data_IF_579936227863
#
_entry.id   IF_579936227863
#
_cell.length_a   1.000
_cell.length_b   1.000
_cell.length_c   1.000
_cell.angle_alpha   90.00
_cell.angle_beta   90.00
_cell.angle_gamma   90.00
#
_symmetry.space_group_name_H-M   'P 1'
#
loop_
_entity.id
_entity.type
_entity.pdbx_description
1 polymer ?
#
# COMPACT_ATOMS: atom_id res chain seq x y z
N UNK A 1 3.92 12.51 -1.68
CA UNK A 1 3.70 14.10 -1.68
C UNK A 1 2.51 14.18 -0.52
N UNK A 2 2.91 15.47 -0.05
CA UNK A 2 2.01 16.18 1.26
C UNK A 2 0.47 16.21 -0.38
N UNK A 3 -0.84 15.53 0.90
CA UNK A 3 -1.86 15.56 -0.13
C UNK A 3 -3.30 17.39 0.13
N UNK A 4 -1.90 18.07 1.25
CA UNK A 4 -2.84 19.64 1.24
C UNK A 4 -2.09 20.71 0.27
N UNK A 5 -0.74 20.63 0.13
CA UNK A 5 0.11 21.19 -0.73
C UNK A 5 1.02 20.92 -2.11
N UNK A 6 0.75 19.68 -1.93
CA UNK A 6 1.53 18.82 -3.04
C UNK A 6 2.73 18.43 -2.92
N UNK A 7 4.13 19.35 -2.03
CA UNK A 7 5.19 19.57 -1.76
C UNK A 7 5.75 18.01 -1.52
N UNK A 8 6.59 17.84 -1.56
CA UNK A 8 7.66 16.58 -1.08
C UNK A 8 7.57 16.61 0.49
N UNK A 9 7.04 15.12 1.23
CA UNK A 9 6.75 14.48 1.79
C UNK A 9 8.23 13.81 2.65
N UNK A 10 9.41 14.17 3.63
CA UNK A 10 10.60 14.24 4.43
C UNK A 10 10.14 13.58 5.57
N UNK A 11 10.78 12.50 5.92
CA UNK A 11 10.49 11.61 7.14
C UNK A 11 11.40 12.92 8.27
N UNK A 12 10.77 12.71 9.33
CA UNK A 12 11.46 13.59 10.26
C UNK A 12 11.12 12.50 11.88
N UNK A 13 11.88 11.45 12.37
CA UNK A 13 11.57 10.87 13.46
C UNK A 13 10.25 9.78 13.09
N UNK A 14 9.24 9.86 13.41
CA UNK A 14 7.63 9.52 13.74
C UNK A 14 6.62 9.65 12.67
N UNK A 15 7.26 10.74 12.08
CA UNK A 15 6.78 11.84 11.06
C UNK A 15 7.13 11.89 9.75
N UNK A 16 6.01 12.64 8.96
CA UNK A 16 6.21 12.80 7.22
C UNK A 16 6.05 14.28 7.58
N UNK A 17 6.75 15.25 7.47
CA UNK A 17 6.43 16.63 7.35
C UNK A 17 6.84 17.36 5.66
N UNK A 18 6.14 18.02 5.31
CA UNK A 18 6.21 18.98 4.22
C UNK A 18 7.15 20.28 4.15
N UNK A 19 7.78 21.12 2.93
CA UNK A 19 8.66 22.10 3.54
C UNK A 19 7.18 23.53 3.79
N UNK A 20 5.94 23.07 3.55
CA UNK A 20 4.88 24.26 4.48
C UNK A 20 4.53 23.69 5.41
N UNK A 21 5.24 23.18 6.53
CA UNK A 21 4.94 22.83 7.83
C UNK A 21 3.88 21.78 7.95
N UNK A 22 2.93 20.60 7.07
CA UNK A 22 1.89 20.05 7.20
C UNK A 22 2.58 18.85 7.41
N UNK A 23 1.98 18.34 8.55
CA UNK A 23 2.79 17.04 9.41
C UNK A 23 1.71 15.58 9.20
N UNK A 24 2.65 14.62 8.97
CA UNK A 24 1.17 13.27 8.95
C UNK A 24 2.19 12.58 10.10
N UNK A 25 1.58 11.64 10.80
CA UNK A 25 2.28 10.73 12.00
C UNK A 25 2.47 9.35 11.06
N UNK A 26 3.57 8.71 11.67
CA UNK A 26 3.85 7.17 11.36
C UNK A 26 2.82 6.64 12.11
N UNK A 27 1.80 5.94 11.88
CA UNK A 27 1.03 5.10 12.92
C UNK A 27 2.04 4.09 13.84
N UNK A 28 2.13 3.12 14.91
CA UNK A 28 2.49 2.20 15.52
C UNK A 28 2.60 1.12 14.48
N UNK A 29 1.21 0.84 13.71
CA UNK A 29 1.65 -0.34 12.64
C UNK A 29 2.13 -0.11 11.50
N UNK A 30 2.87 1.20 11.28
CA UNK A 30 3.96 1.61 10.44
C UNK A 30 3.47 2.49 9.13
N UNK A 31 1.97 2.19 8.71
CA UNK A 31 1.54 3.36 7.74
C UNK A 31 1.28 4.64 7.99
N UNK A 32 1.45 5.48 7.02
CA UNK A 32 0.60 6.75 7.34
C UNK A 32 -0.56 7.16 6.52
N UNK A 33 -1.60 7.84 7.25
CA UNK A 33 -2.57 8.82 7.15
C UNK A 33 -2.92 9.67 6.35
N UNK A 34 -2.83 9.54 4.79
CA UNK A 34 -2.83 10.85 4.11
C UNK A 34 -4.16 11.30 3.45
N UNK A 35 -5.56 10.22 4.30
CA UNK A 35 -6.69 11.32 4.29
C UNK A 35 -6.85 12.45 5.02
N UNK A 36 -7.26 13.97 4.86
CA UNK A 36 -7.60 14.93 5.11
C UNK A 36 -9.09 14.66 6.25
N UNK A 37 -9.01 15.44 7.09
CA UNK A 37 -10.13 15.11 8.36
C UNK A 37 -11.44 15.32 6.98
N UNK A 38 -11.49 16.09 6.92
CA UNK A 38 -12.47 16.54 5.67
C UNK A 38 -13.06 15.46 4.93
N UNK A 39 -12.70 14.14 4.22
CA UNK A 39 -12.42 13.28 3.62
C UNK A 39 -12.67 11.79 4.62
N UNK A 40 -12.65 12.28 5.71
CA UNK A 40 -12.48 10.65 6.59
C UNK A 40 -13.76 9.87 6.51
N UNK A 41 -14.83 10.49 6.30
CA UNK A 41 -16.67 9.81 6.54
C UNK A 41 -17.13 10.00 5.38
N UNK A 42 -16.67 8.72 4.15
CA UNK A 42 -17.80 8.87 3.43
C UNK A 42 -18.95 8.58 3.86
N UNK A 43 -20.69 8.40 3.64
CA UNK A 43 -21.73 8.15 4.32
C UNK A 43 -21.99 6.68 3.84
N UNK A 44 -20.97 6.49 2.72
CA UNK A 44 -21.33 4.86 2.23
C UNK A 44 -19.48 4.47 2.50
N UNK A 45 -19.21 3.79 3.38
CA UNK A 45 -18.07 3.30 3.35
C UNK A 45 -18.35 1.91 2.57
N UNK A 46 -17.61 1.63 0.96
CA UNK A 46 -17.88 0.39 0.25
C UNK A 46 -17.49 -0.87 1.44
N UNK A 47 -16.37 -0.58 1.73
CA UNK A 47 -16.10 -2.00 2.84
C UNK A 47 -16.39 -2.03 3.90
N UNK A 48 -16.87 -2.84 4.47
CA UNK A 48 -16.93 -2.56 6.04
C UNK A 48 -15.98 -3.91 6.57
N UNK A 49 -15.63 -3.74 7.76
CA UNK A 49 -14.47 -4.44 9.00
C UNK A 49 -15.26 -6.04 8.52
N UNK A 50 -16.41 -6.59 8.31
CA UNK A 50 -16.86 -8.07 8.35
C UNK A 50 -16.63 -8.54 6.62
N UNK A 51 -16.42 -7.67 5.86
CA UNK A 51 -16.73 -7.83 4.58
C UNK A 51 -15.01 -8.14 4.48
N UNK A 52 -14.07 -7.06 5.03
CA UNK A 52 -12.11 -7.28 4.35
C UNK A 52 -12.12 -8.32 5.41
N UNK A 53 -12.91 -8.97 6.21
CA UNK A 53 -12.36 -9.90 6.82
C UNK A 53 -12.91 -11.55 6.03
N UNK A 54 -13.92 -11.33 5.62
CA UNK A 54 -14.54 -12.17 4.52
C UNK A 54 -12.98 -12.45 3.31
N UNK A 55 -13.18 -11.35 2.64
CA UNK A 55 -12.08 -11.39 1.60
C UNK A 55 -10.70 -11.84 2.11
N UNK A 56 -9.65 -11.47 3.38
CA UNK A 56 -8.93 -12.58 3.72
C UNK A 56 -8.67 -13.28 3.88
N UNK A 57 -9.99 -14.46 4.73
CA UNK A 57 -10.61 -15.66 4.47
C UNK A 57 -10.47 -16.38 3.59
N UNK A 58 -10.97 -15.48 2.22
CA UNK A 58 -11.40 -16.45 1.05
C UNK A 58 -9.52 -16.44 0.43
N UNK A 59 -8.91 -15.31 0.31
CA UNK A 59 -7.40 -15.00 -0.25
C UNK A 59 -6.68 -16.28 1.01
N UNK A 60 -6.71 -16.14 2.15
CA UNK A 60 -5.45 -16.98 3.02
C UNK A 60 -6.00 -19.02 2.68
N UNK A 61 -6.90 -19.07 1.98
CA UNK A 61 -7.12 -20.50 1.75
C UNK A 61 -6.43 -20.78 -0.08
N UNK A 62 -5.82 -19.72 -0.44
CA UNK A 62 -5.46 -19.90 -1.56
C UNK A 62 -6.70 -19.85 -3.01
N UNK A 63 -7.39 -19.80 -2.96
CA UNK A 63 -7.87 -19.62 -3.80
C UNK A 63 -7.58 -18.74 -5.15
N UNK A 64 -7.02 -18.14 -4.38
CA UNK A 64 -6.49 -16.59 -5.44
C UNK A 64 -4.59 -16.63 -5.61
N UNK A 65 -3.96 -17.67 -4.77
CA UNK A 65 -2.61 -17.96 -5.56
C UNK A 65 -1.66 -18.17 -6.69
N UNK A 66 -2.93 -18.74 -7.82
CA UNK A 66 -2.42 -18.24 -9.16
C UNK A 66 -2.64 -17.74 -10.00
N UNK A 67 -3.34 -16.48 -9.36
CA UNK A 67 -3.20 -14.98 -9.85
C UNK A 67 -1.59 -14.06 -9.50
N UNK A 68 -1.80 -14.39 -8.14
CA UNK A 68 -0.41 -13.71 -7.32
C UNK A 68 0.78 -14.70 -7.64
N UNK A 69 0.96 -15.57 -8.22
CA UNK A 69 2.37 -16.44 -8.93
C UNK A 69 1.86 -15.94 -10.08
N UNK A 70 1.10 -15.88 -11.06
CA UNK A 70 1.12 -15.26 -12.01
C UNK A 70 2.00 -14.28 -12.40
N UNK A 71 1.30 -12.88 -11.16
CA UNK A 71 1.84 -11.86 -11.11
C UNK A 71 3.30 -11.35 -10.67
N UNK A 72 3.55 -12.60 -9.84
CA UNK A 72 4.86 -12.47 -9.49
C UNK A 72 5.96 -12.89 -10.89
N UNK A 73 5.75 -14.08 -11.32
CA UNK A 73 6.49 -14.50 -12.97
C UNK A 73 6.11 -13.16 -13.46
N UNK A 74 5.25 -12.27 -13.56
CA UNK A 74 5.26 -11.30 -14.93
C UNK A 74 6.36 -10.01 -14.51
N UNK A 75 6.37 -9.84 -12.88
CA UNK A 75 7.06 -8.78 -12.41
C UNK A 75 8.81 -8.99 -12.49
N UNK A 76 9.11 -10.33 -11.82
CA UNK A 76 10.24 -10.84 -11.94
C UNK A 76 11.08 -11.16 -13.54
N UNK A 77 10.19 -11.32 -14.41
CA UNK A 77 10.51 -10.89 -15.84
C UNK A 77 11.01 -9.12 -16.35
N UNK A 78 10.08 -8.16 -15.81
CA UNK A 78 10.00 -7.75 -16.31
C UNK A 78 11.29 -7.01 -15.38
N UNK A 79 11.46 -6.80 -14.09
CA UNK A 79 12.69 -6.40 -13.12
C UNK A 79 13.88 -7.22 -13.87
N UNK A 80 14.22 -8.28 -14.50
CA UNK A 80 15.50 -9.09 -14.50
C UNK A 80 15.88 -8.12 -15.42
N UNK A 81 15.64 -7.58 -16.21
CA UNK A 81 16.01 -6.47 -17.54
C UNK A 81 16.33 -5.07 -17.43
N UNK A 82 16.14 -4.77 -15.79
CA UNK A 82 16.23 -3.52 -15.51
C UNK A 82 17.44 -3.08 -15.20
N UNK A 83 18.98 -2.35 -15.06
CA UNK A 83 19.78 -2.31 -14.83
C UNK A 83 19.55 -1.74 -13.55
N UNK A 84 18.48 -0.78 -12.88
CA UNK A 84 18.56 -0.05 -12.01
C UNK A 84 17.44 -0.40 -11.04
N UNK A 85 17.59 -0.05 -9.79
CA UNK A 85 16.82 -0.09 -8.59
C UNK A 85 15.38 0.34 -8.82
N UNK A 86 14.22 -0.37 -8.87
CA UNK A 86 13.21 -0.45 -9.74
C UNK A 86 11.96 0.27 -8.33
N UNK A 87 10.93 1.01 -8.30
CA UNK A 87 10.43 1.06 -7.54
C UNK A 87 8.84 0.37 -7.73
N UNK A 88 8.59 -0.35 -6.98
CA UNK A 88 6.72 -1.12 -7.46
C UNK A 88 5.88 -0.29 -6.50
N UNK A 89 4.86 -0.01 -6.75
CA UNK A 89 3.43 0.51 -5.81
C UNK A 89 2.52 -0.51 -6.20
N UNK A 90 1.70 -0.73 -4.95
CA UNK A 90 0.59 -1.34 -5.13
C UNK A 90 -0.55 -0.66 -4.40
N UNK A 91 -1.04 -0.16 -5.61
CA UNK A 91 -2.40 0.69 -5.64
C UNK A 91 -4.08 -0.07 -5.32
N UNK A 92 -4.38 -0.19 -4.48
CA UNK A 92 -5.47 -0.86 -3.77
C UNK A 92 -4.97 -1.96 -2.78
N UNK A 93 -4.06 -2.09 -2.60
CA UNK A 93 -3.38 -3.27 -1.76
C UNK A 93 -4.00 -3.58 -0.97
N UNK A 94 -5.13 -3.67 -0.23
CA UNK A 94 -6.18 -4.14 0.97
C UNK A 94 -5.32 -4.12 1.61
N UNK A 95 -5.33 -5.74 2.45
CA UNK A 95 -5.17 -6.46 3.78
C UNK A 95 -2.75 -7.05 3.13
N UNK A 96 -2.53 -6.51 1.97
CA UNK A 96 -1.19 -6.50 1.91
C UNK A 96 -1.59 -8.17 0.49
N UNK A 97 -2.17 -8.81 0.93
CA UNK A 97 -2.06 -10.44 -0.34
C UNK A 97 -1.20 -10.19 -1.20
N UNK A 98 -1.45 -9.79 -2.23
CA UNK A 98 -0.71 -9.99 -3.38
C UNK A 98 0.68 -8.58 -2.94
N UNK A 99 1.04 -7.90 -2.60
CA UNK A 99 2.02 -7.53 -1.94
C UNK A 99 3.43 -8.07 -1.56
N UNK A 100 2.70 -9.14 -0.47
CA UNK A 100 3.61 -9.80 0.41
C UNK A 100 4.16 -11.12 -0.87
N UNK A 101 3.32 -11.61 -1.58
CA UNK A 101 3.94 -12.60 -2.70
C UNK A 101 4.78 -12.25 -3.36
N UNK A 102 4.81 -10.96 -3.71
CA UNK A 102 5.16 -9.94 -4.59
C UNK A 102 7.02 -9.45 -3.82
N UNK A 103 6.78 -9.05 -2.62
CA UNK A 103 8.10 -8.63 -1.95
C UNK A 103 8.50 -10.53 -1.93
N UNK A 104 8.66 -11.32 -1.57
CA UNK A 104 8.57 -12.65 -1.31
C UNK A 104 9.52 -13.24 -2.22
N UNK A 105 8.89 -13.06 -4.07
CA UNK A 105 9.42 -13.46 -4.95
C UNK A 105 10.54 -12.79 -5.28
N UNK A 106 11.07 -11.08 -4.62
CA UNK A 106 11.95 -10.85 -5.13
C UNK A 106 13.02 -10.46 -3.68
N UNK A 107 12.91 -11.42 -3.15
CA UNK A 107 13.85 -11.08 -1.66
C UNK A 107 14.60 -12.62 -1.91
#
# INVERSE_FOLDING_TARGET
ICPVCHQKLLKTGQTLICASGHSFDIASKGYVNLLLSQHKNSKDPGDNKEMAKARKRFLDKGYYEPLARGLCKVFTQILAVKEKESLLLDAGCGDGYYTNFLQRSFA
#
